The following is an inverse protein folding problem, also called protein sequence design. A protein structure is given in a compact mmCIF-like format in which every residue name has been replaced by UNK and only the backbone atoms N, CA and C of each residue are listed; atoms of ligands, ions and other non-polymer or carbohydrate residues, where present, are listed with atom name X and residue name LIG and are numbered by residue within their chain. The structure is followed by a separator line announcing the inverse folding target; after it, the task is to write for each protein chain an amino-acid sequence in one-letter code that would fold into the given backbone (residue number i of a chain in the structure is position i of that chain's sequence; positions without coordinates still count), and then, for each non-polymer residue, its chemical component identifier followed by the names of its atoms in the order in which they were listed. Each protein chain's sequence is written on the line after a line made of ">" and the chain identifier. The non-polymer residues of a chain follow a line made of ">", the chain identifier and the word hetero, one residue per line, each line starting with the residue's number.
data_IF_291653848692
#
_entry.id   IF_291653848692
#
_cell.length_a   1.000
_cell.length_b   1.000
_cell.length_c   1.000
_cell.angle_alpha   90.00
_cell.angle_beta   90.00
_cell.angle_gamma   90.00
#
_symmetry.space_group_name_H-M   'P 1'
#
loop_
_entity.id
_entity.type
_entity.pdbx_description
1 polymer ?
#
# COMPACT_ATOMS: atom_id res chain seq x y z
N UNK A 1 17.47 0.32 -5.60
CA UNK A 1 16.24 0.27 -4.71
C UNK A 1 15.44 1.37 -4.94
N UNK A 2 14.43 1.53 -5.87
CA UNK A 2 13.40 3.15 -5.92
C UNK A 2 12.86 2.95 -4.52
N UNK A 3 12.63 4.08 -4.19
CA UNK A 3 12.16 4.84 -2.94
C UNK A 3 10.64 4.27 -3.06
N UNK A 4 10.06 4.53 -4.38
CA UNK A 4 8.46 4.10 -4.92
C UNK A 4 7.68 2.39 -4.38
N UNK A 5 9.25 1.82 -4.71
CA UNK A 5 8.76 0.31 -4.09
C UNK A 5 8.24 -0.13 -2.88
N UNK A 6 9.60 1.21 -1.87
CA UNK A 6 9.44 1.12 -0.16
C UNK A 6 7.99 1.24 0.17
N UNK A 7 7.05 2.46 -0.80
CA UNK A 7 5.64 2.54 -0.37
C UNK A 7 4.62 1.74 -0.03
N UNK A 8 4.86 0.86 -1.44
CA UNK A 8 3.84 -0.41 -1.56
C UNK A 8 4.33 -1.40 -0.68
N UNK A 9 5.51 -1.14 -0.44
CA UNK A 9 5.97 -2.27 0.80
C UNK A 9 5.40 -2.23 2.21
N UNK A 10 5.30 -0.76 2.58
CA UNK A 10 4.87 -0.41 3.87
C UNK A 10 3.15 -0.50 3.65
N UNK A 11 2.31 0.14 2.65
CA UNK A 11 0.97 -0.36 2.50
C UNK A 11 0.90 -1.59 2.57
N UNK A 12 1.46 -2.55 2.08
CA UNK A 12 1.70 -3.96 1.89
C UNK A 12 1.60 -4.63 3.62
N UNK A 13 2.49 -4.29 4.08
CA UNK A 13 2.77 -4.45 5.79
C UNK A 13 1.37 -4.10 6.66
N UNK A 14 1.33 -2.64 6.19
CA UNK A 14 -0.15 -2.37 7.26
C UNK A 14 -1.42 -3.15 6.93
N UNK A 15 -1.54 -3.42 5.70
CA UNK A 15 -2.95 -4.15 4.97
C UNK A 15 -2.61 -5.45 5.60
N UNK A 16 -1.44 -6.38 5.87
CA UNK A 16 -1.55 -7.33 6.05
C UNK A 16 -1.70 -7.66 7.64
N UNK A 17 -1.16 -6.58 8.86
CA UNK A 17 -0.98 -6.31 9.78
C UNK A 17 -2.66 -6.14 10.31
N UNK A 18 -3.62 -5.32 9.84
CA UNK A 18 -4.81 -4.83 9.97
C UNK A 18 -5.48 -6.14 9.43
N UNK A 19 -4.92 -6.72 8.48
CA UNK A 19 -5.83 -7.62 7.58
C UNK A 19 -6.05 -9.14 8.69
N UNK A 20 -4.64 -9.03 9.54
CA UNK A 20 -4.49 -10.48 10.00
C UNK A 20 -5.45 -10.48 11.49
N UNK A 21 -5.76 -8.81 11.78
CA UNK A 21 -6.04 -8.57 12.99
C UNK A 21 -7.58 -8.85 12.83
N UNK A 22 -8.43 -9.00 11.44
CA UNK A 22 -9.79 -9.07 11.32
C UNK A 22 -9.72 -10.80 10.88
N UNK A 23 -8.57 -11.10 11.07
CA UNK A 23 -8.89 -12.54 10.43
C UNK A 23 -9.17 -13.08 9.12
N UNK A 24 -8.86 -12.17 8.70
CA UNK A 24 -8.85 -11.36 7.18
C UNK A 24 -7.56 -11.11 6.43
N UNK A 25 -6.84 -12.04 6.46
CA UNK A 25 -5.10 -11.32 6.27
C UNK A 25 -5.34 -11.42 4.80
N UNK A 26 -5.57 -12.23 3.66
CA UNK A 26 -5.60 -12.30 1.93
C UNK A 26 -6.40 -11.11 1.95
N UNK A 27 -7.69 -10.37 1.97
CA UNK A 27 -7.97 -9.54 1.80
C UNK A 27 -7.12 -8.28 2.32
N UNK A 28 -7.18 -8.27 3.27
CA UNK A 28 -6.19 -7.36 3.83
C UNK A 28 -4.90 -6.62 2.99
N UNK A 29 -4.52 -8.05 2.75
CA UNK A 29 -3.15 -7.86 2.22
C UNK A 29 -3.75 -7.09 0.44
N UNK A 30 -4.64 -7.49 -0.25
CA UNK A 30 -4.86 -7.06 -1.29
C UNK A 30 -5.73 -5.56 -1.10
N UNK A 31 -6.23 -5.32 0.09
CA UNK A 31 -6.36 -3.85 -0.19
C UNK A 31 -5.22 -2.90 0.02
N UNK A 32 -4.67 -3.50 0.77
CA UNK A 32 -3.07 -2.77 1.21
C UNK A 32 -2.44 -2.69 0.02
N UNK A 33 -2.21 -3.42 -1.18
CA UNK A 33 -1.44 -3.64 -2.27
C UNK A 33 -1.80 -2.82 -3.49
N UNK A 34 -3.60 -2.83 -3.57
CA UNK A 34 -4.32 -1.78 -4.23
C UNK A 34 -3.99 -0.59 -3.47
N UNK A 35 -4.23 -0.23 -2.37
CA UNK A 35 -3.54 1.36 -2.12
C UNK A 35 -2.64 1.69 -1.94
N UNK A 36 -1.57 0.54 -2.34
CA UNK A 36 0.09 1.05 -2.75
C UNK A 36 0.47 1.27 -3.82
N UNK A 37 -0.81 0.90 -4.66
CA UNK A 37 -0.56 1.27 -6.13
C UNK A 37 -1.37 2.22 -6.75
N UNK A 38 -2.83 2.40 -5.98
CA UNK A 38 -2.79 3.84 -5.97
C UNK A 38 -2.64 5.03 -5.70
N UNK A 39 -1.84 5.01 -4.66
CA UNK A 39 -0.82 6.02 -3.82
C UNK A 39 0.47 6.00 -4.88
N UNK A 40 0.90 4.95 -5.52
CA UNK A 40 2.09 5.47 -6.54
C UNK A 40 1.24 6.03 -7.50
N UNK A 41 0.59 5.56 -8.48
CA UNK A 41 0.00 6.51 -9.13
C UNK A 41 -0.57 7.93 -8.81
N UNK A 42 -0.90 8.16 -7.80
CA UNK A 42 -1.09 9.02 -7.16
C UNK A 42 0.06 10.08 -6.89
N UNK A 43 0.74 9.65 -6.06
CA UNK A 43 1.92 9.99 -5.99
C UNK A 43 3.13 10.40 -7.15
N UNK A 44 3.03 9.83 -8.35
CA UNK A 44 3.93 9.55 -9.57
C UNK A 44 2.63 10.73 -10.27
N UNK A 45 1.64 11.51 -9.79
CA UNK A 45 0.87 12.36 -10.40
C UNK A 45 0.48 13.87 -9.21
N UNK A 46 1.19 13.66 -7.45
CA UNK A 46 1.28 14.28 -7.06
C UNK A 46 2.72 14.42 -5.96
N UNK A 47 3.76 14.52 -7.07
CA UNK A 47 4.84 15.10 -6.98
C UNK A 47 4.21 16.87 -7.92
N UNK A 48 2.38 16.78 -7.47
CA UNK A 48 2.20 18.34 -8.27
C UNK A 48 1.32 18.60 -6.85
N UNK A 49 1.13 18.17 -5.86
CA UNK A 49 0.20 17.90 -4.30
C UNK A 49 0.97 17.33 -2.88
N UNK A 50 2.07 18.11 -2.65
CA UNK A 50 3.06 18.35 -1.82
C UNK A 50 3.73 17.34 -1.35
#
# INVERSE_FOLDING_TARGET
>A
MKKEDMVIYGCVIAGAGIGLVFDAAIPGVLVGLGLGYVLKSGMATKDREE
#
